data_IF_346596501375
#
_entry.id   IF_346596501375
#
_cell.length_a   1.000
_cell.length_b   1.000
_cell.length_c   1.000
_cell.angle_alpha   90.00
_cell.angle_beta   90.00
_cell.angle_gamma   90.00
#
_symmetry.space_group_name_H-M   'P 1'
#
loop_
_entity.id
_entity.type
_entity.pdbx_description
1 polymer ?
#
# COMPACT_ATOMS: atom_id res chain seq x y z
N UNK A 1 -36.73 25.15 -21.05
CA UNK A 1 -35.92 23.83 -20.79
C UNK A 1 -34.60 23.97 -19.99
N UNK A 2 -34.76 23.38 -18.80
CA UNK A 2 -33.82 23.71 -17.29
C UNK A 2 -32.47 23.11 -17.60
N UNK A 3 -31.87 23.93 -18.39
CA UNK A 3 -30.31 23.95 -18.45
C UNK A 3 -29.51 23.87 -17.26
N UNK A 4 -30.58 24.64 -15.57
CA UNK A 4 -29.44 24.36 -14.60
C UNK A 4 -29.26 22.96 -13.90
N UNK A 5 -30.96 22.33 -14.09
CA UNK A 5 -31.02 21.03 -14.14
C UNK A 5 -30.32 20.06 -14.33
N UNK A 6 -29.61 19.98 -15.42
CA UNK A 6 -28.65 19.49 -16.31
C UNK A 6 -27.51 19.56 -15.64
N UNK A 7 -27.10 21.16 -15.69
CA UNK A 7 -25.46 21.47 -14.95
C UNK A 7 -25.28 20.68 -13.84
N UNK A 8 -26.07 21.02 -13.02
CA UNK A 8 -26.12 20.47 -11.32
C UNK A 8 -26.07 18.36 -11.48
N UNK A 9 -26.80 18.28 -12.22
CA UNK A 9 -26.64 16.89 -12.08
C UNK A 9 -25.55 16.46 -13.00
N UNK A 10 -25.26 16.69 -13.46
CA UNK A 10 -23.67 16.29 -14.31
C UNK A 10 -22.22 16.63 -13.35
N UNK A 11 -22.27 17.97 -12.38
CA UNK A 11 -21.32 18.23 -11.68
C UNK A 11 -21.71 17.31 -10.33
N UNK A 12 -22.46 17.00 -10.00
CA UNK A 12 -22.38 15.77 -8.93
C UNK A 12 -22.59 14.12 -9.14
N UNK A 13 -22.45 13.96 -10.53
CA UNK A 13 -22.93 12.67 -10.95
C UNK A 13 -21.17 12.66 -11.32
N UNK A 14 -20.55 13.60 -11.57
CA UNK A 14 -19.17 13.64 -12.16
C UNK A 14 -17.86 13.81 -11.25
N UNK A 15 -18.51 13.99 -9.61
CA UNK A 15 -18.27 13.71 -8.23
C UNK A 15 -18.25 12.75 -7.70
N UNK A 16 -19.42 11.93 -7.81
CA UNK A 16 -19.27 10.55 -7.25
C UNK A 16 -18.95 9.49 -8.33
N UNK A 17 -18.71 10.17 -9.66
CA UNK A 17 -18.17 8.62 -10.63
C UNK A 17 -15.94 8.89 -10.21
N UNK A 18 -15.91 10.20 -10.10
CA UNK A 18 -14.51 10.42 -9.75
C UNK A 18 -13.90 10.07 -8.17
N UNK A 19 -15.14 9.77 -7.41
CA UNK A 19 -13.84 9.32 -6.19
C UNK A 19 -14.34 7.66 -6.15
N UNK A 20 -14.57 7.46 -6.95
CA UNK A 20 -14.77 5.51 -7.97
C UNK A 20 -13.25 5.12 -7.88
N UNK A 21 -12.76 5.85 -8.87
CA UNK A 21 -11.44 5.72 -9.23
C UNK A 21 -10.26 5.12 -8.38
N UNK A 22 -9.68 4.40 -7.78
CA UNK A 22 -8.50 4.25 -6.86
C UNK A 22 -7.45 5.48 -7.39
N UNK A 23 -6.56 6.32 -6.59
CA UNK A 23 -5.30 6.30 -7.14
C UNK A 23 -3.97 5.97 -7.63
N UNK A 24 -3.55 6.12 -8.33
CA UNK A 24 -2.27 5.50 -8.85
C UNK A 24 -1.26 5.56 -7.81
N UNK A 25 -0.86 6.64 -7.17
CA UNK A 25 0.15 6.09 -6.03
C UNK A 25 -0.52 6.87 -4.84
N UNK A 26 -0.44 5.96 -3.70
CA UNK A 26 -0.67 6.63 -2.18
C UNK A 26 -0.03 7.05 -1.22
N UNK A 27 0.45 7.91 -0.41
CA UNK A 27 1.27 8.08 0.18
C UNK A 27 0.67 8.96 1.56
N UNK A 28 1.41 9.47 2.86
CA UNK A 28 0.84 10.02 3.78
C UNK A 28 1.64 10.99 4.38
N UNK A 29 0.80 12.45 5.20
CA UNK A 29 1.78 13.37 5.07
C UNK A 29 2.64 13.39 6.56
N UNK A 30 3.04 12.61 7.07
CA UNK A 30 3.05 11.87 8.58
C UNK A 30 4.62 10.94 8.54
N UNK A 31 5.01 11.07 7.18
CA UNK A 31 6.13 10.09 7.13
C UNK A 31 7.74 11.10 7.78
N UNK A 32 8.67 10.79 8.02
CA UNK A 32 9.93 11.06 8.01
C UNK A 32 10.50 12.20 6.72
N UNK A 33 10.65 13.20 6.81
CA UNK A 33 11.70 13.90 6.19
C UNK A 33 13.15 13.31 5.46
N UNK A 34 13.60 12.40 6.21
CA UNK A 34 15.52 12.18 6.06
C UNK A 34 14.92 10.79 5.67
N UNK A 35 16.28 10.61 4.97
CA UNK A 35 16.54 9.47 4.39
C UNK A 35 16.66 9.60 2.44
N UNK A 36 16.98 8.36 1.79
CA UNK A 36 17.22 7.90 0.62
C UNK A 36 15.95 6.89 0.33
N UNK A 37 14.86 7.27 -0.65
CA UNK A 37 14.16 6.30 -1.30
C UNK A 37 14.77 5.30 -1.64
N UNK A 38 14.61 4.00 -1.57
CA UNK A 38 14.85 2.91 -2.11
C UNK A 38 13.71 2.28 -3.72
N UNK A 39 14.65 1.56 -4.36
CA UNK A 39 13.96 0.84 -5.21
C UNK A 39 12.47 0.87 -5.00
N UNK A 40 11.44 0.84 -5.65
CA UNK A 40 10.29 0.66 -6.03
C UNK A 40 10.31 -1.25 -6.37
N UNK A 41 9.71 -1.80 -5.21
CA UNK A 41 9.57 -3.22 -5.30
C UNK A 41 7.76 -3.77 -5.47
N UNK A 42 7.47 -4.85 -6.44
CA UNK A 42 6.12 -4.75 -7.31
C UNK A 42 6.39 -6.15 -6.88
N UNK A 43 4.67 -6.79 -6.80
CA UNK A 43 4.27 -7.79 -6.50
C UNK A 43 4.13 -8.67 -7.71
N UNK A 44 4.61 -9.88 -7.69
CA UNK A 44 4.95 -10.76 -9.30
C UNK A 44 3.60 -10.40 -10.03
N UNK A 45 3.75 -10.53 -11.65
CA UNK A 45 2.70 -10.76 -12.70
C UNK A 45 1.54 -9.77 -12.76
N UNK A 46 1.91 -8.82 -12.14
CA UNK A 46 0.57 -7.76 -12.00
C UNK A 46 -0.73 -8.00 -10.85
N UNK A 47 0.07 -8.62 -9.93
CA UNK A 47 -0.58 -8.93 -9.05
C UNK A 47 -0.79 -7.98 -7.90
N UNK A 48 -1.58 -7.85 -6.95
CA UNK A 48 -1.87 -7.07 -5.53
C UNK A 48 -1.43 -7.89 -4.10
N UNK A 49 -1.14 -7.17 -3.20
CA UNK A 49 -0.88 -7.39 -2.21
C UNK A 49 -2.13 -7.79 -1.09
N UNK A 50 -2.58 -8.97 -0.70
CA UNK A 50 -3.18 -8.87 0.30
C UNK A 50 -2.86 -9.30 1.33
N UNK A 51 -1.39 -8.88 2.20
CA UNK A 51 -0.88 -8.83 3.82
C UNK A 51 0.40 -7.94 3.79
N UNK A 52 1.00 -8.14 4.93
CA UNK A 52 2.14 -7.41 4.79
C UNK A 52 2.77 -7.80 6.36
N UNK A 53 3.86 -8.00 6.28
CA UNK A 53 4.89 -8.09 7.24
C UNK A 53 6.19 -7.16 7.58
N UNK A 54 6.08 -6.75 8.50
CA UNK A 54 7.58 -6.03 9.49
C UNK A 54 8.64 -6.17 10.00
N UNK A 55 9.49 -5.60 9.92
CA UNK A 55 10.69 -5.91 10.78
C UNK A 55 11.12 -4.59 11.53
N UNK A 56 10.81 -4.93 12.89
CA UNK A 56 11.65 -4.45 13.64
C UNK A 56 12.87 -4.24 14.45
N UNK A 57 13.63 -3.55 15.07
CA UNK A 57 14.36 -3.43 16.30
C UNK A 57 14.07 -4.36 17.16
N UNK A 58 14.92 -5.05 17.54
CA UNK A 58 15.59 -4.89 18.96
C UNK A 58 16.16 -4.55 19.72
N UNK A 59 15.27 -4.33 21.26
CA UNK A 59 15.45 -3.31 22.08
C UNK A 59 17.37 -3.01 22.45
N UNK A 60 18.21 -2.24 21.87
CA UNK A 60 19.33 -2.47 22.29
C UNK A 60 19.25 -1.53 23.47
N UNK A 61 20.77 -1.90 24.20
CA UNK A 61 21.30 -1.01 25.42
C UNK A 61 21.53 0.52 26.04
N UNK A 62 21.58 1.17 24.59
CA UNK A 62 22.20 2.44 24.45
C UNK A 62 21.95 2.93 23.10
N UNK A 63 20.56 3.15 22.63
CA UNK A 63 20.33 4.21 21.58
C UNK A 63 18.68 4.36 21.33
N UNK A 64 18.20 4.71 20.52
CA UNK A 64 16.87 4.67 20.31
C UNK A 64 16.24 3.69 19.81
N UNK A 65 15.87 3.27 20.71
CA UNK A 65 15.50 1.44 20.46
C UNK A 65 14.32 1.21 19.53
N UNK A 66 13.70 1.46 18.72
CA UNK A 66 12.08 1.64 18.74
C UNK A 66 11.61 2.36 17.26
N UNK A 67 12.31 1.83 16.02
CA UNK A 67 11.77 2.52 14.86
C UNK A 67 11.92 0.90 14.07
N UNK A 68 10.87 0.60 12.90
CA UNK A 68 10.25 -0.33 12.00
C UNK A 68 11.74 0.05 11.15
N UNK A 69 12.53 -1.03 10.81
CA UNK A 69 13.46 -1.53 9.87
C UNK A 69 13.11 -1.64 8.29
N UNK A 70 11.93 -2.50 8.17
CA UNK A 70 11.52 -2.56 6.87
C UNK A 70 10.02 -3.17 6.80
N UNK A 71 9.13 -2.81 5.72
CA UNK A 71 7.46 -3.36 5.26
C UNK A 71 8.09 -4.44 4.35
N UNK A 72 7.65 -5.63 4.21
CA UNK A 72 7.03 -6.27 3.10
C UNK A 72 5.94 -6.24 3.03
N UNK A 73 5.33 -6.68 1.69
CA UNK A 73 4.17 -6.95 0.91
C UNK A 73 4.54 -8.34 0.66
N UNK A 74 2.70 -8.89 0.91
CA UNK A 74 2.50 -10.72 0.73
C UNK A 74 1.65 -10.32 -0.02
N UNK A 75 2.20 -10.98 -1.64
CA UNK A 75 1.19 -11.32 -2.85
C UNK A 75 1.22 -12.47 -3.08
N UNK A 76 0.67 -13.09 -2.32
CA UNK A 76 0.39 -14.94 -1.84
C UNK A 76 0.02 -15.69 -0.88
N UNK A 77 -1.53 -16.54 -0.23
CA UNK A 77 -1.52 -17.00 0.77
C UNK A 77 -0.37 -18.14 1.22
N UNK A 78 0.57 -18.21 0.39
CA UNK A 78 1.57 -19.35 0.51
C UNK A 78 2.08 -18.73 2.17
N UNK A 79 2.25 -17.54 2.61
CA UNK A 79 3.00 -16.87 3.65
C UNK A 79 2.14 -17.19 5.17
N UNK A 80 2.97 -18.26 5.89
CA UNK A 80 2.14 -18.32 7.27
C UNK A 80 2.27 -16.93 8.07
N UNK A 81 2.76 -15.50 8.17
CA UNK A 81 3.46 -15.21 9.13
C UNK A 81 2.71 -13.47 8.57
N UNK A 82 2.34 -13.02 9.48
CA UNK A 82 2.17 -11.25 9.17
C UNK A 82 0.85 -11.09 9.37
N UNK A 83 0.15 -9.75 9.23
CA UNK A 83 -1.11 -9.35 9.08
C UNK A 83 -1.56 -9.73 7.19
N UNK A 84 -2.75 -10.44 7.39
CA UNK A 84 -3.47 -10.90 5.85
C UNK A 84 -4.88 -10.65 5.83
N UNK A 85 -5.05 -10.12 5.00
CA UNK A 85 -6.88 -9.72 4.51
C UNK A 85 -7.74 -10.97 4.40
N UNK A 86 -8.54 -10.78 4.52
CA UNK A 86 -10.08 -12.29 4.10
C UNK A 86 -9.44 -12.59 2.67
N UNK A 87 -9.99 -13.90 2.76
CA UNK A 87 -9.88 -14.49 1.27
C UNK A 87 -10.45 -13.77 0.01
N UNK A 88 -9.75 -13.78 -0.52
CA UNK A 88 -10.21 -12.81 -1.68
C UNK A 88 -10.11 -10.90 -2.11
N UNK A 89 -9.72 -10.73 -0.79
CA UNK A 89 -9.58 -9.22 -0.40
C UNK A 89 -8.17 -8.87 -0.47
N UNK A 90 -7.86 -7.69 -0.60
CA UNK A 90 -6.30 -6.86 -0.73
C UNK A 90 -6.04 -5.54 0.18
N UNK A 91 -5.02 -5.22 0.07
CA UNK A 91 -4.77 -3.87 0.67
C UNK A 91 -4.95 -2.79 -0.34
N UNK A 92 -5.53 -1.59 0.45
CA UNK A 92 -6.24 -0.82 -0.46
C UNK A 92 -5.69 0.95 0.02
N UNK A 93 -5.41 0.83 1.66
CA UNK A 93 -5.09 2.21 1.71
C UNK A 93 -3.82 1.53 3.04
N UNK A 94 -3.70 2.59 3.94
CA UNK A 94 -2.43 2.36 5.06
C UNK A 94 -2.73 4.17 5.73
N UNK A 95 -2.13 3.67 7.15
CA UNK A 95 -1.49 4.78 7.96
C UNK A 95 -0.56 4.45 8.56
N UNK A 96 0.72 5.61 8.70
CA UNK A 96 1.73 5.42 9.46
C UNK A 96 1.30 5.83 11.25
N UNK A 97 2.20 4.54 12.09
CA UNK A 97 2.16 5.63 13.22
C UNK A 97 3.65 6.18 13.71
N UNK A 98 3.95 7.14 14.30
CA UNK A 98 4.97 8.34 14.20
C UNK A 98 4.96 8.55 15.54
N UNK A 99 6.31 8.85 15.95
CA UNK A 99 6.09 9.87 17.24
C UNK A 99 5.57 11.54 17.06
N UNK A 100 5.21 11.87 17.37
CA UNK A 100 5.03 13.63 17.64
C UNK A 100 6.20 14.10 17.91
N UNK A 101 6.85 14.86 17.09
CA UNK A 101 8.04 15.55 16.87
C UNK A 101 8.17 16.59 18.95
N UNK A 102 9.04 16.01 19.51
CA UNK A 102 9.47 16.88 20.50
C UNK A 102 10.59 17.28 21.01
N UNK A 103 11.47 17.78 19.95
CA UNK A 103 12.73 18.64 19.52
C UNK A 103 13.19 18.39 19.46
N UNK A 104 14.92 18.74 19.67
CA UNK A 104 16.39 18.29 19.50
C UNK A 104 17.20 17.05 19.39
N UNK A 105 15.69 16.15 19.04
CA UNK A 105 16.14 14.64 19.44
C UNK A 105 15.50 13.88 17.97
N UNK A 106 16.20 13.31 17.44
CA UNK A 106 15.54 12.34 16.14
C UNK A 106 14.41 11.85 16.47
N UNK A 107 13.62 12.43 16.16
CA UNK A 107 11.76 11.85 16.07
C UNK A 107 11.31 11.24 14.85
N UNK A 108 12.10 10.83 13.93
CA UNK A 108 11.55 10.94 12.63
C UNK A 108 11.24 9.38 12.03
N UNK A 109 11.40 8.44 12.87
CA UNK A 109 11.12 6.92 12.45
C UNK A 109 9.38 6.69 12.47
N UNK A 110 9.38 5.73 11.45
CA UNK A 110 8.09 5.12 11.83
C UNK A 110 7.60 3.95 12.43
N UNK A 111 7.11 4.09 13.72
CA UNK A 111 6.93 2.76 14.82
C UNK A 111 6.06 1.46 14.16
N UNK A 112 5.26 1.87 13.59
CA UNK A 112 3.53 0.84 12.73
C UNK A 112 3.39 1.46 11.90
N UNK A 113 2.78 0.18 11.03
CA UNK A 113 1.64 0.83 9.97
C UNK A 113 0.49 -0.23 10.15
N UNK A 114 -0.64 0.74 9.46
CA UNK A 114 -1.95 -0.05 9.59
C UNK A 114 -2.12 0.19 7.80
N UNK A 115 -2.79 -0.87 7.90
CA UNK A 115 -3.59 -1.17 6.47
C UNK A 115 -4.82 -1.65 6.34
N UNK A 116 -5.65 -1.33 5.65
CA UNK A 116 -7.23 -1.42 5.20
C UNK A 116 -7.41 -2.54 4.00
N UNK A 117 -8.36 -3.32 3.93
CA UNK A 117 -8.76 -4.32 3.18
C UNK A 117 -10.11 -3.50 2.20
N UNK A 118 -9.83 -4.33 1.18
CA UNK A 118 -11.31 -3.72 0.03
C UNK A 118 -12.37 -4.05 0.98
N UNK A 119 -12.80 -4.99 1.95
CA UNK A 119 -13.71 -5.40 2.59
C UNK A 119 -13.76 -4.57 3.96
N UNK A 120 -12.98 -3.54 4.12
CA UNK A 120 -12.65 -2.70 5.20
C UNK A 120 -12.39 -3.16 6.59
N UNK A 121 -11.90 -4.62 6.89
CA UNK A 121 -10.97 -5.28 7.73
C UNK A 121 -9.62 -4.40 7.98
N UNK A 122 -9.45 -4.15 8.88
CA UNK A 122 -8.41 -3.46 9.54
C UNK A 122 -7.22 -3.94 10.08
N UNK A 123 -5.79 -4.35 9.31
CA UNK A 123 -4.90 -4.85 9.32
C UNK A 123 -3.15 -4.30 10.15
N UNK A 124 -3.73 -4.60 11.72
CA UNK A 124 -2.85 -3.47 12.26
C UNK A 124 -1.21 -3.92 12.53
N UNK A 125 -0.41 -3.60 12.05
CA UNK A 125 1.18 -4.11 12.28
C UNK A 125 1.43 -4.55 13.69
N UNK A 126 2.48 -5.73 13.65
CA UNK A 126 2.87 -5.82 15.31
C UNK A 126 4.25 -5.27 15.48
N UNK A 127 4.09 -4.03 15.07
CA UNK A 127 4.90 -2.62 15.43
C UNK A 127 5.09 -2.34 16.51
N UNK A 128 5.72 -1.03 17.42
CA UNK A 128 5.73 -0.85 18.46
C UNK A 128 4.50 0.26 18.93
N UNK A 129 3.88 0.54 19.91
CA UNK A 129 3.03 0.60 20.85
C UNK A 129 3.30 2.09 21.12
N UNK A 130 4.46 3.35 20.50
CA UNK A 130 4.57 4.43 20.80
C UNK A 130 4.07 5.21 19.90
N UNK A 131 3.68 6.86 19.82
CA UNK A 131 3.23 7.81 18.58
C UNK A 131 2.01 7.91 18.61
N UNK A 132 1.72 8.46 17.56
CA UNK A 132 0.75 8.80 17.00
C UNK A 132 0.03 7.89 15.57
N UNK A 133 -0.91 7.63 15.34
CA UNK A 133 -1.58 7.65 13.96
C UNK A 133 -1.42 8.67 13.44
N UNK A 134 -1.03 8.49 12.24
CA UNK A 134 -1.16 9.71 11.13
C UNK A 134 -2.53 9.78 10.16
N UNK A 135 -3.13 10.81 9.37
CA UNK A 135 -3.92 10.88 8.56
C UNK A 135 -3.86 9.28 7.94
N UNK A 136 -5.00 9.15 7.34
CA UNK A 136 -5.24 7.86 6.49
C UNK A 136 -4.58 8.47 5.13
N UNK A 137 -4.25 7.51 3.97
CA UNK A 137 -3.87 7.16 3.04
C UNK A 137 -5.33 7.40 2.21
N UNK A 138 -4.83 8.01 0.98
CA UNK A 138 -6.13 7.78 -0.15
C UNK A 138 -6.32 6.37 -0.50
N UNK A 139 -7.41 6.04 -1.31
CA UNK A 139 -7.54 4.59 -1.41
C UNK A 139 -7.04 3.92 -3.04
N UNK A 140 -6.62 3.26 -2.94
CA UNK A 140 -6.17 2.51 -4.15
C UNK A 140 -7.64 1.53 -5.01
N UNK A 141 -8.33 1.80 -4.18
CA UNK A 141 -9.83 1.20 -4.79
C UNK A 141 -10.15 -0.69 -4.52
N UNK A 142 -10.82 -0.81 -5.63
CA UNK A 142 -10.90 -2.68 -5.84
C UNK A 142 -9.21 -2.74 -6.85
N UNK A 143 -8.85 -2.18 -6.87
CA UNK A 143 -7.30 -2.42 -7.93
C UNK A 143 -6.30 -3.06 -6.68
N UNK A 144 -6.24 -2.38 -5.70
CA UNK A 144 -5.26 -2.73 -4.53
C UNK A 144 -4.01 -2.01 -4.57
N UNK A 145 -3.24 -2.11 -3.48
CA UNK A 145 -1.65 -1.99 -3.40
C UNK A 145 -1.14 -3.18 -4.50
N UNK A 146 -0.16 -2.82 -5.32
CA UNK A 146 1.00 -3.74 -6.18
C UNK A 146 2.57 -3.48 -5.84
N UNK A 147 2.99 -1.88 -5.15
CA UNK A 147 4.08 -1.53 -5.37
C UNK A 147 4.37 -0.93 -4.06
N UNK A 148 5.64 -0.83 -3.08
CA UNK A 148 6.15 0.10 -2.42
C UNK A 148 7.50 0.52 -2.70
N UNK A 149 7.78 1.54 -1.92
CA UNK A 149 8.84 1.73 -1.61
C UNK A 149 9.15 2.39 -0.34
N UNK A 150 10.05 2.55 -0.16
CA UNK A 150 10.58 2.78 1.79
C UNK A 150 11.57 3.73 1.28
N UNK A 151 11.26 5.00 2.28
CA UNK A 151 12.53 5.69 2.89
C UNK A 151 13.16 5.20 3.93
N UNK A 152 14.74 5.23 3.71
CA UNK A 152 15.40 4.58 5.04
C UNK A 152 16.72 5.57 5.18
N UNK A 153 16.69 5.66 6.52
CA UNK A 153 17.98 6.47 6.68
C UNK A 153 19.69 5.25 6.76
N UNK A 154 20.96 6.24 5.88
CA UNK A 154 21.75 4.67 5.91
C UNK A 154 22.20 4.85 7.35
N UNK A 155 22.91 3.75 7.27
CA UNK A 155 23.66 3.08 8.60
C UNK A 155 23.64 4.26 9.21
N UNK A 156 23.94 4.62 10.53
CA UNK A 156 24.95 5.72 11.32
C UNK A 156 26.20 5.32 12.18
N UNK A 157 26.21 4.26 12.07
CA UNK A 157 27.45 3.14 12.69
C UNK A 157 27.52 2.17 12.61
N UNK A 158 27.98 1.49 13.76
CA UNK A 158 28.24 -0.26 14.02
C UNK A 158 26.98 -0.17 14.25
N UNK A 159 25.94 -0.76 13.68
CA UNK A 159 25.09 -1.86 14.14
C UNK A 159 24.18 -1.65 12.46
N UNK A 160 22.92 -2.67 12.63
CA UNK A 160 21.79 -2.70 11.60
C UNK A 160 21.21 -1.31 12.03
N UNK A 161 21.06 0.24 11.80
CA UNK A 161 21.30 1.65 12.45
C UNK A 161 20.47 1.67 11.03
N UNK A 162 19.58 1.08 10.35
CA UNK A 162 18.30 1.42 9.39
C UNK A 162 17.05 1.92 9.69
N UNK A 163 16.75 3.56 9.92
CA UNK A 163 15.84 3.58 10.60
C UNK A 163 14.62 4.12 9.49
N UNK A 164 13.50 3.33 9.35
CA UNK A 164 12.38 3.33 8.23
C UNK A 164 11.50 4.77 8.55
N UNK A 165 11.75 5.58 7.69
CA UNK A 165 11.29 7.21 7.75
C UNK A 165 9.98 7.09 7.24
N UNK A 166 9.94 6.50 6.10
CA UNK A 166 8.78 6.68 4.79
C UNK A 166 8.40 5.40 4.22
N UNK A 167 6.82 5.18 3.52
CA UNK A 167 6.82 4.71 2.79
C UNK A 167 5.54 5.18 2.30
N UNK A 168 5.49 5.48 0.61
CA UNK A 168 4.49 5.42 -0.22
C UNK A 168 4.17 3.60 -1.08
N UNK A 169 3.04 3.81 -1.82
CA UNK A 169 2.76 2.55 -2.78
C UNK A 169 2.18 2.68 -3.64
N UNK A 170 2.64 2.59 -4.82
CA UNK A 170 1.51 2.10 -6.06
C UNK A 170 0.17 1.30 -6.01
N UNK A 171 -0.60 1.45 -6.54
CA UNK A 171 -1.83 0.72 -7.09
C UNK A 171 -1.51 -0.27 -8.41
N UNK A 172 -2.67 -1.02 -8.08
CA UNK A 172 -2.21 -2.18 -9.28
C UNK A 172 -3.21 -1.72 -10.90
N UNK A 173 -2.45 -1.60 -12.08
CA UNK A 173 -2.93 -1.31 -13.29
C UNK A 173 -4.25 -1.38 -13.33
N UNK A 174 -5.42 -0.78 -13.68
CA UNK A 174 -6.59 -1.74 -14.14
C UNK A 174 -6.37 -2.98 -14.93
N UNK A 175 -7.22 -4.27 -14.40
CA UNK A 175 -7.56 -5.01 -15.42
C UNK A 175 -8.09 -4.28 -16.57
N UNK A 176 -6.70 -4.23 -17.98
CA UNK A 176 -7.34 -4.26 -19.47
C UNK A 176 -8.12 -5.45 -19.40
N UNK A 177 -9.56 -5.44 -19.55
CA UNK A 177 -10.14 -5.94 -20.28
C UNK A 177 -9.60 -7.39 -21.05
N UNK A 178 -9.35 -8.44 -21.22
CA UNK A 178 -8.94 -8.99 -22.31
C UNK A 178 -9.30 -8.76 -23.12
N UNK A 179 -9.26 -8.32 -24.35
CA UNK A 179 -9.16 -8.81 -25.75
C UNK A 179 -9.27 -10.04 -25.76
N UNK A 180 -10.87 -10.70 -26.35
CA UNK A 180 -11.40 -11.73 -26.51
C UNK A 180 -11.05 -11.91 -27.92
N UNK A 181 -10.06 -11.53 -28.48
CA UNK A 181 -9.49 -12.49 -29.66
C UNK A 181 -8.42 -13.71 -29.60
N UNK A 182 -8.31 -14.58 -29.44
CA UNK A 182 -8.15 -15.36 -30.29
C UNK A 182 -9.04 -16.75 -30.35
N UNK A 183 -9.68 -16.89 -31.72
CA UNK A 183 -9.90 -17.86 -32.77
C UNK A 183 -11.26 -18.82 -32.38
N UNK A 184 -12.30 -18.87 -33.00
CA UNK A 184 -13.33 -19.88 -33.25
C UNK A 184 -12.91 -21.29 -33.66
N UNK A 185 -13.59 -22.12 -33.22
CA UNK A 185 -13.11 -23.54 -33.50
C UNK A 185 -13.20 -24.13 -34.81
N UNK A 186 -12.09 -24.16 -35.86
CA UNK A 186 -12.11 -24.76 -37.14
C UNK A 186 -13.53 -25.51 -37.31
N UNK A 187 -14.28 -25.70 -37.87
CA UNK A 187 -15.41 -26.60 -38.67
C UNK A 187 -14.74 -27.63 -39.09
N UNK A 188 -14.78 -28.32 -38.71
CA UNK A 188 -14.14 -30.02 -39.27
C UNK A 188 -15.06 -30.31 -40.76
N UNK A 189 -15.07 -30.00 -42.27
CA UNK A 189 -15.22 -30.30 -42.79
C UNK A 189 -15.67 -31.73 -43.14
N UNK A 190 -16.11 -32.52 -43.00
CA UNK A 190 -15.67 -34.31 -43.27
C UNK A 190 -15.78 -34.40 -45.13
N UNK A 191 -14.64 -34.72 -45.27
CA UNK A 191 -14.68 -35.32 -47.20
C UNK A 191 -15.09 -36.96 -46.70
N UNK A 192 -15.87 -37.44 -46.63
CA UNK A 192 -16.10 -39.00 -46.94
C UNK A 192 -15.79 -39.06 -48.56
N UNK A 193 -16.12 -40.28 -48.98
CA UNK A 193 -15.45 -40.83 -50.33
C UNK A 193 -16.53 -41.33 -51.53
#
# INVERSE_FOLDING_TARGET
MDSSLHATLSLVLGCCLWGAWGQEKIDVSNGGMWGTWGEEQSCPGNSFAIGFSLKVELPQLAGDDTALNGIRLLCSDNIPWGGKCPSGQRLTQFRLRVEPCQGLKDDTAANNIEFVCTGGAELKGDGRCWGKWGPQSRSCGPRGISTIATKVEAPQGKGDDTALNDVYFKCSRPETLTSPTSQPPSEVSGGGP
#
